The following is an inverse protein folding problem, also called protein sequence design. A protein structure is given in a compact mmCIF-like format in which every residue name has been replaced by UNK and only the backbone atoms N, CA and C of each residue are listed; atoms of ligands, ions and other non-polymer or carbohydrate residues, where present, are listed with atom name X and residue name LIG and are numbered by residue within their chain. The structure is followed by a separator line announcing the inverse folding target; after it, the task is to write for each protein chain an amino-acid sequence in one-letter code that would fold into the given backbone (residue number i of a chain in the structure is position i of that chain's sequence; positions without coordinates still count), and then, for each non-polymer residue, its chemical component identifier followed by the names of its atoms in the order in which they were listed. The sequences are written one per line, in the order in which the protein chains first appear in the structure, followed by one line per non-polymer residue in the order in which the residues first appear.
data_IF_962724768156
#
_entry.id   IF_962724768156
#
_cell.length_a   1.000
_cell.length_b   1.000
_cell.length_c   1.000
_cell.angle_alpha   90.00
_cell.angle_beta   90.00
_cell.angle_gamma   90.00
#
_symmetry.space_group_name_H-M   'P 1'
#
loop_
_entity.id
_entity.type
_entity.pdbx_description
1 polymer ?
#
# COMPACT_ATOMS: atom_id res chain seq x y z
N UNK A 1 -9.30 -10.28 -0.72
CA UNK A 1 -9.75 -11.74 -0.46
C UNK A 1 -11.00 -11.63 -0.59
N UNK A 2 -11.74 -12.89 -0.81
CA UNK A 2 -13.25 -13.15 -0.16
C UNK A 2 -13.46 -14.19 0.66
N UNK A 3 -12.78 -15.25 0.44
CA UNK A 3 -12.88 -16.18 1.54
C UNK A 3 -11.13 -17.09 1.88
N UNK A 4 -10.99 -18.00 2.89
CA UNK A 4 -9.91 -18.58 3.20
C UNK A 4 -10.35 -20.01 3.81
N UNK A 5 -9.37 -20.58 4.12
CA UNK A 5 -9.77 -22.42 4.92
C UNK A 5 -10.37 -22.26 6.44
N UNK A 6 -9.90 -21.08 6.80
CA UNK A 6 -10.71 -20.70 8.11
C UNK A 6 -10.68 -21.10 9.43
N UNK A 7 -9.33 -22.34 9.28
CA UNK A 7 -9.36 -23.23 10.43
C UNK A 7 -7.55 -23.44 10.32
N UNK A 8 -6.88 -23.12 9.38
CA UNK A 8 -5.15 -22.56 10.00
C UNK A 8 -4.70 -21.79 10.56
N UNK A 9 -3.54 -22.08 11.32
CA UNK A 9 -3.26 -21.48 12.19
C UNK A 9 -3.02 -19.44 11.58
N UNK A 10 -3.02 -19.28 10.37
CA UNK A 10 -2.91 -17.84 10.02
C UNK A 10 -4.47 -17.30 10.27
N UNK A 11 -5.24 -17.86 9.94
CA UNK A 11 -6.75 -18.14 10.03
C UNK A 11 -7.30 -17.76 11.61
N UNK A 12 -6.37 -18.51 12.36
CA UNK A 12 -7.01 -18.57 13.91
C UNK A 12 -6.25 -17.39 14.63
N UNK A 13 -5.08 -16.79 13.72
CA UNK A 13 -4.51 -15.34 13.94
C UNK A 13 -5.04 -14.43 13.62
N UNK A 14 -6.07 -14.30 12.84
CA UNK A 14 -6.48 -13.01 11.54
C UNK A 14 -5.84 -12.84 10.82
N UNK A 15 -5.16 -13.41 10.46
CA UNK A 15 -4.26 -13.11 9.17
C UNK A 15 -4.32 -14.49 7.59
N UNK A 16 -5.55 -14.00 7.60
CA UNK A 16 -5.86 -14.74 6.56
C UNK A 16 -5.77 -14.46 4.98
N UNK A 17 -5.07 -13.60 4.84
CA UNK A 17 -4.18 -13.14 3.91
C UNK A 17 -2.93 -14.03 3.71
N UNK A 18 -2.38 -14.79 4.59
CA UNK A 18 -1.33 -15.52 4.59
C UNK A 18 -1.64 -17.07 4.06
N UNK A 19 -3.20 -17.10 4.41
CA UNK A 19 -3.89 -18.62 4.08
C UNK A 19 -3.65 -19.13 3.30
N UNK A 20 -2.96 -20.83 2.92
CA UNK A 20 -2.37 -21.20 1.49
C UNK A 20 -4.20 -21.27 0.93
N UNK A 21 -5.22 -21.18 1.44
CA UNK A 21 -6.40 -21.54 0.60
C UNK A 21 -7.04 -20.16 0.45
N UNK A 22 -6.64 -19.14 0.74
CA UNK A 22 -6.70 -17.81 0.73
C UNK A 22 -8.03 -17.69 -0.99
N UNK A 23 -8.85 -17.28 -0.96
CA UNK A 23 -9.15 -16.44 -2.14
C UNK A 23 -9.19 -15.45 -2.92
N UNK A 24 -8.49 -14.68 -3.45
CA UNK A 24 -8.22 -13.53 -3.93
C UNK A 24 -9.67 -13.17 -4.98
N UNK A 25 -9.89 -11.46 -4.38
CA UNK A 25 -11.39 -11.46 -5.24
C UNK A 25 -11.40 -11.19 -6.38
N UNK A 26 -9.87 -11.36 -7.48
CA UNK A 26 -9.63 -11.04 -8.57
C UNK A 26 -9.44 -12.45 -9.29
N UNK A 27 -9.78 -12.31 -10.47
CA UNK A 27 -9.31 -14.18 -10.71
C UNK A 27 -8.49 -15.14 -10.33
N UNK A 28 -9.12 -14.94 -8.90
CA UNK A 28 -8.73 -16.44 -7.60
C UNK A 28 -10.03 -17.50 -8.19
N UNK A 29 -8.73 -18.62 -8.13
CA UNK A 29 -9.80 -19.95 -8.49
C UNK A 29 -10.75 -20.06 -7.61
N UNK A 30 -12.22 -20.65 -8.19
CA UNK A 30 -12.89 -20.80 -7.44
C UNK A 30 -13.78 -22.20 -7.67
N UNK A 31 -14.35 -23.15 -6.56
CA UNK A 31 -15.23 -24.63 -7.08
C UNK A 31 -16.26 -24.31 -7.75
N UNK A 32 -17.10 -23.18 -7.60
CA UNK A 32 -18.02 -22.58 -8.00
C UNK A 32 -18.06 -22.28 -9.20
N UNK A 33 -18.84 -22.23 -10.31
CA UNK A 33 -18.83 -21.33 -11.78
C UNK A 33 -19.10 -20.07 -11.34
N UNK A 34 -18.18 -19.01 -12.10
CA UNK A 34 -17.63 -19.71 -13.70
C UNK A 34 -16.39 -20.37 -13.18
N UNK A 35 -15.97 -20.48 -11.99
CA UNK A 35 -14.32 -21.32 -11.58
C UNK A 35 -13.21 -20.33 -11.17
N UNK A 36 -13.83 -18.98 -10.88
CA UNK A 36 -12.88 -17.75 -10.61
C UNK A 36 -13.30 -16.51 -10.23
N UNK A 37 -12.88 -15.97 -9.32
CA UNK A 37 -13.99 -14.63 -8.96
C UNK A 37 -13.50 -13.48 -9.72
N UNK A 38 -14.50 -12.87 -10.41
CA UNK A 38 -14.66 -11.42 -11.11
C UNK A 38 -14.15 -10.42 -11.27
N UNK A 39 -13.97 -10.00 -9.41
CA UNK A 39 -13.58 -8.83 -8.67
C UNK A 39 -14.82 -7.70 -8.52
N UNK A 40 -14.31 -6.79 -8.47
CA UNK A 40 -15.44 -5.34 -7.98
C UNK A 40 -15.95 -4.59 -9.04
N UNK A 41 -15.55 -4.89 -10.49
CA UNK A 41 -16.37 -4.02 -11.36
C UNK A 41 -17.84 -4.63 -11.99
N UNK A 42 -18.44 -4.92 -10.57
CA UNK A 42 -20.17 -4.86 -10.69
C UNK A 42 -20.83 -4.12 -10.16
N UNK A 43 -22.06 -3.76 -9.96
CA UNK A 43 -23.07 -3.11 -9.14
C UNK A 43 -23.42 -4.17 -7.41
N UNK A 44 -22.79 -5.41 -7.49
CA UNK A 44 -23.39 -6.56 -6.46
C UNK A 44 -22.25 -7.82 -6.41
N UNK A 45 -21.99 -8.23 -5.40
CA UNK A 45 -21.17 -9.49 -5.17
C UNK A 45 -21.45 -9.86 -3.54
N UNK A 46 -21.36 -11.70 -4.15
CA UNK A 46 -21.94 -12.53 -2.81
C UNK A 46 -20.40 -12.70 -1.84
N UNK A 47 -20.50 -12.68 -1.00
CA UNK A 47 -19.15 -12.91 0.04
C UNK A 47 -19.89 -13.91 1.19
N UNK A 48 -18.38 -14.65 1.85
CA UNK A 48 -19.32 -14.86 2.69
C UNK A 48 -19.08 -13.24 4.35
N UNK A 49 -19.60 -13.95 4.83
CA UNK A 49 -19.89 -12.90 5.91
C UNK A 49 -18.63 -11.98 6.82
N UNK A 50 -17.97 -13.03 6.96
CA UNK A 50 -16.63 -12.78 7.68
C UNK A 50 -15.81 -11.94 6.67
N UNK A 51 -16.11 -11.94 6.00
CA UNK A 51 -15.09 -11.67 4.68
C UNK A 51 -16.11 -9.49 4.85
N UNK A 52 -16.92 -9.17 5.45
CA UNK A 52 -17.75 -7.87 5.38
C UNK A 52 -17.41 -7.26 5.92
N UNK A 53 -16.68 -5.74 5.95
CA UNK A 53 -16.03 -4.99 6.84
C UNK A 53 -16.96 -3.61 7.28
N UNK A 54 -16.90 -2.88 8.05
CA UNK A 54 -17.84 -2.07 8.38
C UNK A 54 -16.82 -0.85 8.22
N UNK A 55 -18.00 0.04 7.26
CA UNK A 55 -16.92 1.68 7.28
C UNK A 55 -17.79 2.51 8.11
N UNK A 56 -17.46 3.38 8.65
CA UNK A 56 -17.50 4.26 9.65
C UNK A 56 -17.57 5.83 9.03
N UNK A 57 -16.90 6.07 8.19
CA UNK A 57 -16.78 7.58 7.31
C UNK A 57 -17.90 7.82 6.99
N UNK A 58 -17.70 9.38 6.62
CA UNK A 58 -19.43 10.39 6.15
C UNK A 58 -19.81 9.17 4.98
N UNK A 59 -20.77 9.30 4.03
CA UNK A 59 -21.11 8.81 2.97
C UNK A 59 -20.63 9.69 1.75
N UNK A 60 -20.52 10.54 2.05
CA UNK A 60 -19.92 11.15 0.96
C UNK A 60 -18.62 11.60 0.83
N UNK A 61 -18.01 10.51 1.87
CA UNK A 61 -16.37 9.84 1.80
C UNK A 61 -16.61 8.50 0.90
N UNK A 62 -17.59 8.01 0.92
CA UNK A 62 -16.94 6.35 0.79
C UNK A 62 -16.36 6.06 -1.14
N UNK A 63 -16.46 7.24 -2.25
CA UNK A 63 -15.62 6.54 -3.02
C UNK A 63 -14.07 6.89 -3.02
N UNK A 64 -13.58 7.46 -1.76
CA UNK A 64 -12.46 7.63 -1.33
C UNK A 64 -12.10 6.76 -0.23
N UNK A 65 -12.51 6.20 0.26
CA UNK A 65 -13.01 5.12 0.94
C UNK A 65 -12.53 3.48 0.56
N UNK A 66 -13.15 3.41 -0.92
CA UNK A 66 -13.19 2.22 -1.41
C UNK A 66 -11.52 1.62 -1.81
N UNK A 67 -10.25 2.55 -1.93
CA UNK A 67 -9.03 2.27 -2.28
C UNK A 67 -8.55 1.82 -0.98
N UNK A 68 -8.93 2.06 0.02
CA UNK A 68 -8.69 1.89 1.51
C UNK A 68 -8.28 0.70 1.73
N UNK A 69 -9.18 -0.16 1.15
CA UNK A 69 -9.37 -2.06 1.18
C UNK A 69 -8.27 -2.45 0.13
N UNK A 70 -7.18 -1.87 -0.43
CA UNK A 70 -6.26 -2.26 -1.02
C UNK A 70 -5.19 -1.13 -0.86
N UNK A 71 -4.74 0.00 -0.81
CA UNK A 71 -4.21 0.99 -0.60
C UNK A 71 -3.29 1.30 0.35
N UNK A 72 -4.87 0.93 1.34
CA UNK A 72 -4.99 1.89 2.53
C UNK A 72 -4.43 0.18 3.87
N UNK A 73 -4.69 -0.67 3.45
CA UNK A 73 -4.18 -1.90 4.32
C UNK A 73 -3.05 -2.46 4.18
N UNK A 74 -2.84 -2.31 2.98
CA UNK A 74 -1.36 -2.92 2.27
C UNK A 74 0.04 -1.88 2.67
N UNK A 75 -0.50 -0.73 3.33
CA UNK A 75 0.58 0.03 3.45
C UNK A 75 0.79 0.50 5.09
N UNK A 76 -0.71 0.25 5.46
CA UNK A 76 -0.55 0.34 7.34
C UNK A 76 -0.67 -1.17 7.77
N UNK A 77 -0.25 -2.50 7.47
CA UNK A 77 0.09 -3.39 8.21
C UNK A 77 1.38 -3.69 8.36
N UNK A 78 2.38 -3.46 7.18
CA UNK A 78 3.60 -2.68 7.84
C UNK A 78 3.73 -1.97 8.42
N UNK A 79 3.50 -1.10 8.26
CA UNK A 79 3.56 0.68 9.73
C UNK A 79 3.40 -0.64 10.63
N UNK A 80 2.13 -0.65 11.07
CA UNK A 80 1.39 -1.23 11.99
C UNK A 80 2.42 -2.58 13.07
N UNK A 81 2.91 -3.32 11.75
CA UNK A 81 3.68 -4.46 12.11
C UNK A 81 5.42 -4.21 12.96
N UNK A 82 6.15 -3.17 12.37
CA UNK A 82 7.20 -2.69 12.53
C UNK A 82 7.23 -1.54 13.38
N UNK A 83 6.21 -1.03 14.10
CA UNK A 83 5.81 -0.28 15.11
C UNK A 83 6.14 1.10 14.43
N UNK A 84 5.81 1.76 13.26
CA UNK A 84 6.13 2.89 13.13
C UNK A 84 5.47 3.95 14.31
N UNK A 85 5.81 5.15 14.63
CA UNK A 85 5.13 5.97 15.42
C UNK A 85 6.10 6.80 15.81
N UNK A 86 5.64 7.81 16.46
CA UNK A 86 6.09 8.88 17.17
C UNK A 86 7.83 8.50 17.88
N UNK A 87 8.91 9.50 17.28
CA UNK A 87 10.18 9.33 17.23
C UNK A 87 11.26 8.46 16.23
N UNK A 88 10.17 7.84 15.44
CA UNK A 88 10.48 7.12 14.23
C UNK A 88 10.71 7.96 13.21
N UNK A 89 11.83 7.62 12.30
CA UNK A 89 12.32 7.91 11.07
C UNK A 89 11.59 7.06 9.94
N UNK A 90 11.03 7.35 8.89
CA UNK A 90 10.45 6.38 8.11
C UNK A 90 10.32 7.19 6.79
N UNK A 91 10.90 6.14 5.95
CA UNK A 91 10.97 6.48 4.44
C UNK A 91 9.97 5.40 4.04
N UNK A 92 9.16 6.43 3.11
CA UNK A 92 8.42 5.75 1.88
C UNK A 92 8.40 6.03 0.59
N UNK A 93 8.72 4.68 -0.18
CA UNK A 93 9.67 5.33 -1.50
C UNK A 93 8.30 4.56 -2.92
N UNK A 94 8.66 6.04 -3.69
CA UNK A 94 7.43 6.09 -4.53
C UNK A 94 6.15 6.90 -4.42
N UNK A 95 5.64 7.79 -5.21
CA UNK A 95 4.34 8.44 -4.56
C UNK A 95 3.07 8.31 -6.19
N UNK A 96 2.88 7.01 -5.46
CA UNK A 96 1.86 6.68 -6.42
C UNK A 96 0.34 5.88 -5.24
N UNK A 97 -0.36 4.85 -6.35
CA UNK A 97 -1.51 4.63 -5.40
C UNK A 97 -0.81 3.99 -4.25
N UNK A 98 -0.27 3.25 -3.85
CA UNK A 98 0.15 2.81 -2.44
C UNK A 98 1.25 4.38 -1.95
N UNK A 99 1.70 4.59 -2.41
CA UNK A 99 2.75 5.57 -1.73
C UNK A 99 2.12 6.41 -1.38
N UNK A 100 1.23 7.17 -1.26
CA UNK A 100 0.59 7.81 -0.80
C UNK A 100 0.25 8.13 0.58
N UNK A 101 -0.63 6.73 0.50
CA UNK A 101 -1.27 6.23 1.72
C UNK A 101 -0.35 5.66 2.62
N UNK A 102 1.07 5.03 2.28
CA UNK A 102 2.08 5.32 2.88
C UNK A 102 2.84 6.35 3.46
N UNK A 103 2.63 7.59 3.24
CA UNK A 103 2.41 9.08 3.66
C UNK A 103 1.90 9.37 4.36
N UNK A 104 0.58 9.60 4.10
CA UNK A 104 -0.99 9.85 5.12
C UNK A 104 -0.88 8.91 6.37
N UNK A 105 -0.83 7.65 5.97
CA UNK A 105 -0.92 6.40 7.72
C UNK A 105 0.37 7.14 8.46
N UNK A 106 1.18 6.96 7.71
CA UNK A 106 2.90 7.19 8.37
C UNK A 106 3.02 8.51 9.31
N UNK A 107 2.68 9.32 8.63
CA UNK A 107 2.57 10.86 9.58
C UNK A 107 1.17 10.79 10.49
N UNK A 108 0.45 10.07 10.43
CA UNK A 108 -0.75 10.51 11.23
C UNK A 108 -0.48 9.44 12.42
N UNK A 109 0.18 8.21 12.20
CA UNK A 109 1.46 7.70 13.13
C UNK A 109 2.08 8.30 13.88
N UNK A 110 2.39 9.25 13.64
CA UNK A 110 2.95 10.42 14.62
C UNK A 110 5.24 9.86 14.29
N UNK A 111 4.92 9.30 13.00
CA UNK A 111 6.60 9.31 12.48
C UNK A 111 7.08 10.56 12.25
N UNK A 112 8.27 10.91 11.52
CA UNK A 112 8.77 11.61 10.83
C UNK A 112 9.04 11.00 9.54
N UNK A 113 7.98 11.53 8.37
CA UNK A 113 8.21 10.82 6.88
C UNK A 113 8.75 11.60 6.21
N UNK A 114 9.60 10.75 5.68
CA UNK A 114 10.64 11.26 4.43
C UNK A 114 10.00 10.78 2.92
N UNK A 115 9.75 10.94 1.73
CA UNK A 115 9.12 11.00 0.69
C UNK A 115 10.07 10.58 -0.16
N UNK A 116 10.34 9.34 -0.78
CA UNK A 116 10.92 9.70 -1.85
C UNK A 116 10.62 9.54 -3.35
N UNK A 117 10.99 10.15 -3.64
CA UNK A 117 10.66 10.39 -5.64
C UNK A 117 11.44 10.38 -6.57
N UNK A 118 11.59 10.27 -7.83
CA UNK A 118 12.26 10.65 -9.25
C UNK A 118 11.88 11.61 -9.71
N UNK A 119 11.34 12.41 -9.11
CA UNK A 119 10.87 13.66 -9.77
C UNK A 119 10.73 14.96 -9.28
N UNK A 120 10.93 16.23 -9.34
CA UNK A 120 11.24 17.51 -8.30
C UNK A 120 9.98 17.65 -8.79
N UNK A 121 8.97 17.52 -9.29
CA UNK A 121 7.68 18.11 -9.72
C UNK A 121 6.93 17.61 -8.03
N UNK A 122 7.06 16.31 -7.95
CA UNK A 122 5.97 15.77 -6.95
C UNK A 122 6.30 16.29 -5.66
N UNK A 123 7.60 17.00 -5.07
CA UNK A 123 7.71 17.57 -3.90
C UNK A 123 6.45 18.24 -3.45
N UNK A 124 5.77 19.22 -3.80
CA UNK A 124 4.85 19.73 -3.10
C UNK A 124 3.59 18.99 -2.50
N UNK A 125 3.37 17.96 -3.60
CA UNK A 125 2.29 17.25 -3.29
C UNK A 125 2.78 15.93 -2.30
N UNK A 126 4.00 15.54 -1.70
CA UNK A 126 4.16 15.32 -1.32
C UNK A 126 3.89 15.38 0.29
N UNK A 127 4.28 17.05 0.49
CA UNK A 127 4.35 17.56 1.48
C UNK A 127 2.93 17.76 1.92
N UNK A 128 2.36 18.10 1.04
CA UNK A 128 0.89 17.91 1.16
C UNK A 128 -0.06 16.57 1.54
N UNK A 129 0.76 15.63 1.17
CA UNK A 129 -0.05 13.95 1.84
C UNK A 129 0.78 14.09 3.15
N UNK A 130 1.19 14.84 4.01
CA UNK A 130 1.73 14.77 5.33
C UNK A 130 3.56 14.12 5.39
N UNK A 131 3.97 14.24 4.63
CA UNK A 131 5.57 14.14 4.36
C UNK A 131 6.19 15.16 5.01
N UNK A 132 6.94 15.38 6.08
CA UNK A 132 8.08 15.77 6.90
C UNK A 132 8.69 16.95 5.94
N UNK A 133 9.68 15.48 5.07
CA UNK A 133 10.83 15.63 4.00
C UNK A 133 10.70 15.64 2.62
N UNK A 134 11.59 15.69 1.82
CA UNK A 134 10.57 14.99 0.49
C UNK A 134 12.73 15.05 -0.46
N UNK A 135 12.94 13.65 -0.72
CA UNK A 135 14.33 13.26 -1.62
C UNK A 135 13.91 12.94 -3.07
N UNK A 136 14.46 13.43 -3.72
CA UNK A 136 14.68 13.14 -5.25
C UNK A 136 15.90 11.86 -5.34
N UNK A 137 15.56 10.94 -5.74
CA UNK A 137 16.03 9.34 -5.61
C UNK A 137 17.72 9.61 -6.56
N UNK A 138 17.19 10.64 -7.13
CA UNK A 138 18.40 10.55 -8.44
C UNK A 138 19.37 11.74 -8.53
N UNK A 139 19.35 12.24 -7.17
CA UNK A 139 20.02 13.53 -6.60
C UNK A 139 21.06 12.53 -5.11
N UNK A 140 22.34 12.16 -5.85
CA UNK A 140 22.80 11.89 -4.91
C UNK A 140 23.34 12.09 -3.92
N UNK A 141 23.26 13.71 -3.61
CA UNK A 141 23.98 14.96 -2.54
C UNK A 141 22.90 14.42 -1.37
N UNK A 142 21.83 15.02 -1.77
CA UNK A 142 19.95 14.33 -0.99
C UNK A 142 20.12 12.83 -0.24
N UNK A 143 20.48 12.21 -1.09
CA UNK A 143 20.36 10.55 -0.61
C UNK A 143 21.50 10.74 0.01
N UNK A 144 22.57 11.02 -0.14
CA UNK A 144 23.88 11.07 0.95
C UNK A 144 23.50 11.94 2.78
N UNK A 145 22.57 12.59 2.29
CA UNK A 145 22.45 13.24 3.66
C UNK A 145 21.57 12.58 4.47
N UNK A 146 20.62 11.05 3.89
CA UNK A 146 20.27 10.26 4.78
C UNK A 146 20.12 9.04 4.99
N UNK A 147 22.16 8.88 4.52
CA UNK A 147 22.79 7.94 5.26
C UNK A 147 22.52 7.57 6.41
N UNK A 148 21.99 5.92 6.96
CA UNK A 148 21.84 5.66 8.14
C UNK A 148 20.81 6.44 9.15
N UNK A 149 20.14 6.67 8.75
CA UNK A 149 19.04 7.85 9.50
C UNK A 149 17.44 6.95 9.39
N UNK A 150 17.39 6.21 8.69
CA UNK A 150 15.84 5.54 9.05
C UNK A 150 15.73 4.29 10.29
N UNK A 151 14.89 4.45 10.33
CA UNK A 151 14.30 3.01 11.48
C UNK A 151 13.47 2.43 10.16
N UNK A 152 12.92 2.34 9.46
CA UNK A 152 12.02 1.52 8.74
C UNK A 152 11.44 2.56 7.24
N UNK A 153 11.91 1.53 6.47
CA UNK A 153 11.37 1.96 5.19
C UNK A 153 10.58 1.13 4.45
N UNK A 154 9.15 1.81 3.73
CA UNK A 154 8.43 1.89 3.11
C UNK A 154 8.69 1.86 1.67
N UNK A 155 8.63 0.38 0.72
CA UNK A 155 9.16 0.47 -0.63
C UNK A 155 8.16 0.23 -1.32
N UNK A 156 6.78 0.98 -2.15
CA UNK A 156 5.86 0.76 -2.55
C UNK A 156 5.88 0.88 -4.61
N UNK A 157 7.15 0.59 -4.95
CA UNK A 157 7.50 0.68 -6.20
C UNK A 157 7.32 -0.64 -6.69
N UNK A 158 6.98 -1.01 -7.96
CA UNK A 158 6.35 -1.98 -8.32
C UNK A 158 7.00 -1.89 -9.66
N UNK A 159 8.46 -1.61 -10.48
CA UNK A 159 9.41 -1.22 -10.59
C UNK A 159 10.59 -1.87 -9.93
N UNK A 160 11.67 -2.89 -10.97
CA UNK A 160 12.99 -3.49 -10.87
C UNK A 160 13.70 -2.00 -10.68
N UNK A 161 14.27 -2.02 -9.23
CA UNK A 161 15.26 -0.96 -8.97
C UNK A 161 16.12 -1.19 -8.24
N UNK A 162 17.27 -0.77 -7.77
CA UNK A 162 18.67 -1.16 -7.07
C UNK A 162 17.94 -0.58 -5.21
N UNK A 163 17.73 -1.82 -4.88
CA UNK A 163 17.35 -1.74 -3.21
C UNK A 163 18.18 -1.27 -2.40
N UNK A 164 19.90 -1.52 -3.01
CA UNK A 164 20.67 -0.75 -1.87
C UNK A 164 20.91 0.56 -2.08
N UNK A 165 20.33 1.29 -3.03
CA UNK A 165 20.05 2.49 -2.57
C UNK A 165 19.01 3.11 -1.42
N UNK A 166 18.65 2.33 -1.22
CA UNK A 166 17.59 2.40 -0.19
C UNK A 166 17.94 1.90 1.76
N UNK A 167 18.38 0.51 1.27
CA UNK A 167 18.88 -0.32 2.55
C UNK A 167 20.33 0.81 3.13
N UNK A 168 21.13 1.06 2.63
CA UNK A 168 22.17 1.78 2.92
C UNK A 168 21.83 3.65 3.85
N UNK A 169 20.36 3.77 3.51
CA UNK A 169 19.72 4.30 4.32
C UNK A 169 19.36 4.10 5.67
N UNK A 170 19.38 3.09 5.93
CA UNK A 170 18.35 2.38 7.47
C UNK A 170 19.84 2.13 8.48
N UNK A 171 19.24 2.52 9.28
CA UNK A 171 20.41 2.36 10.60
C UNK A 171 20.65 0.99 10.99
N UNK A 172 21.61 0.60 12.28
CA UNK A 172 21.49 -0.72 12.80
C UNK A 172 19.75 -1.18 12.67
N UNK A 173 19.38 -2.59 12.61
CA UNK A 173 18.48 -2.79 12.92
C UNK A 173 17.40 -2.43 11.95
N UNK A 174 17.40 -1.51 11.38
CA UNK A 174 16.25 -1.18 10.24
C UNK A 174 15.71 -2.28 9.31
N UNK A 175 14.16 -2.04 9.40
CA UNK A 175 13.50 -2.47 8.17
C UNK A 175 12.96 -2.03 6.73
N UNK A 176 13.55 -2.52 5.38
CA UNK A 176 12.94 -2.31 4.09
C UNK A 176 11.87 -3.09 4.03
N UNK A 177 10.53 -2.94 3.93
CA UNK A 177 9.53 -3.62 3.89
C UNK A 177 9.02 -3.30 2.32
N UNK A 178 9.13 -4.38 1.05
CA UNK A 178 7.95 -4.58 0.02
C UNK A 178 7.20 -4.65 -0.25
N UNK A 179 6.45 -3.50 -0.61
CA UNK A 179 4.93 -3.52 -1.15
C UNK A 179 4.39 -3.62 -2.36
N UNK A 180 5.69 -3.53 -3.28
CA UNK A 180 5.31 -3.04 -4.56
C UNK A 180 6.28 -4.17 -5.27
N UNK A 181 4.81 -4.81 -6.21
CA UNK A 181 5.16 -6.17 -7.34
C UNK A 181 5.80 -5.74 -8.55
N UNK A 182 6.74 -6.04 -8.60
CA UNK A 182 7.13 -5.77 -10.14
C UNK A 182 7.25 -6.65 -10.77
N UNK A 183 7.18 -6.50 -12.20
CA UNK A 183 6.88 -7.61 -13.04
C UNK A 183 8.20 -8.82 -13.56
N UNK A 184 9.45 -8.08 -13.45
CA UNK A 184 10.77 -8.77 -12.86
C UNK A 184 11.31 -8.77 -12.02
N UNK A 185 12.27 -9.78 -11.67
CA UNK A 185 13.10 -9.46 -10.13
C UNK A 185 13.56 -8.28 -9.88
N UNK A 186 13.96 -7.85 -8.53
CA UNK A 186 14.86 -6.97 -8.41
C UNK A 186 16.30 -7.26 -8.89
N UNK A 187 17.38 -6.25 -8.82
CA UNK A 187 18.63 -6.72 -8.83
C UNK A 187 18.96 -7.38 -7.03
N UNK A 188 20.01 -8.04 -7.35
CA UNK A 188 20.24 -8.90 -5.81
C UNK A 188 20.86 -8.23 -5.10
N UNK A 189 20.74 -7.68 -3.84
CA UNK A 189 21.24 -6.55 -3.03
C UNK A 189 22.93 -7.17 -2.45
N UNK A 190 23.20 -6.40 -2.57
CA UNK A 190 24.64 -6.41 -1.83
C UNK A 190 24.48 -6.99 -0.24
N UNK A 191 24.92 -8.29 -0.53
CA UNK A 191 24.88 -9.01 1.25
C UNK A 191 25.33 -7.75 2.57
N UNK A 192 26.58 -7.62 2.10
CA UNK A 192 27.70 -6.78 3.37
C UNK A 192 26.65 -5.34 3.81
N UNK A 193 25.72 -4.81 3.05
CA UNK A 193 24.71 -3.61 3.38
C UNK A 193 24.13 -4.29 4.44
N UNK A 194 23.40 -5.68 4.46
CA UNK A 194 22.56 -6.42 5.32
C UNK A 194 23.74 -6.33 6.71
N UNK A 195 24.31 -7.36 6.39
CA UNK A 195 25.14 -8.05 7.62
C UNK A 195 26.41 -6.97 8.25
N UNK A 196 26.75 -5.64 7.57
CA UNK A 196 27.33 -5.03 8.56
C UNK A 196 26.95 -4.38 9.71
N UNK A 197 25.17 -3.96 9.79
CA UNK A 197 24.17 -3.28 10.23
C UNK A 197 22.95 -4.29 11.10
N UNK A 198 22.85 -5.33 10.82
CA UNK A 198 21.80 -6.23 10.57
C UNK A 198 20.27 -5.63 10.24
N UNK A 199 20.40 -5.44 9.16
CA UNK A 199 19.35 -4.71 8.14
C UNK A 199 19.02 -5.90 7.48
N UNK A 200 17.54 -5.29 7.42
CA UNK A 200 16.33 -6.96 7.14
C UNK A 200 15.53 -5.99 5.59
N UNK A 201 15.61 -6.91 5.05
CA UNK A 201 14.47 -7.17 3.85
C UNK A 201 13.57 -7.49 3.65
N UNK A 202 12.31 -7.31 3.75
CA UNK A 202 10.99 -7.77 4.57
C UNK A 202 9.65 -7.64 2.82
N UNK A 203 8.71 -8.63 3.14
CA UNK A 203 7.88 -8.45 2.34
C UNK A 203 6.55 -8.33 3.58
N UNK A 204 5.26 -7.56 2.84
CA UNK A 204 3.85 -7.51 3.10
C UNK A 204 2.73 -7.63 2.36
N UNK A 205 2.20 -8.63 2.45
CA UNK A 205 0.86 -8.64 1.58
C UNK A 205 -0.37 -8.18 1.99
N UNK A 206 -1.03 -7.08 1.93
CA UNK A 206 -2.11 -6.75 2.48
C UNK A 206 -2.20 -7.18 3.77
N UNK A 207 -3.44 -7.30 4.40
CA UNK A 207 -3.49 -7.99 5.90
C UNK A 207 -4.89 -8.34 5.94
N UNK A 208 -5.01 -9.08 7.29
CA UNK A 208 -6.29 -10.00 7.95
C UNK A 208 -7.26 -9.07 8.07
N UNK A 209 -8.42 -10.13 7.92
CA UNK A 209 -9.86 -9.06 8.24
C UNK A 209 -9.73 -8.31 9.19
N UNK A 210 -9.16 -8.20 10.64
CA UNK A 210 -9.36 -7.75 12.01
C UNK A 210 -8.62 -6.33 11.83
N UNK A 211 -7.31 -7.05 10.94
CA UNK A 211 -5.86 -5.59 11.02
C UNK A 211 -6.55 -4.68 9.93
N UNK A 212 -7.32 -4.86 8.50
CA UNK A 212 -7.98 -4.06 8.16
C UNK A 212 -9.44 -3.53 8.38
N UNK A 213 -10.50 -4.05 9.57
CA UNK A 213 -10.90 -3.04 10.25
C UNK A 213 -10.55 -1.82 10.91
N UNK A 214 -9.16 -2.59 11.54
CA UNK A 214 -8.48 -1.92 12.64
C UNK A 214 -8.06 -0.50 11.62
N UNK A 215 -7.49 -0.57 10.70
CA UNK A 215 -7.24 0.40 9.52
C UNK A 215 -8.04 0.84 9.05
N UNK A 216 -9.18 0.70 9.04
CA UNK A 216 -10.28 1.05 8.68
C UNK A 216 -11.26 2.36 9.68
N UNK A 217 -11.39 1.52 10.61
CA UNK A 217 -11.27 2.55 11.92
C UNK A 217 -10.71 4.13 12.37
N UNK A 218 -9.17 3.34 12.02
CA UNK A 218 -8.25 4.48 12.32
C UNK A 218 -8.12 5.58 11.19
N UNK A 219 -8.22 5.10 10.01
CA UNK A 219 -8.37 6.18 9.26
C UNK A 219 -9.79 7.08 9.13
N UNK A 220 -10.84 6.53 9.71
CA UNK A 220 -12.36 6.96 10.23
C UNK A 220 -11.75 8.07 11.26
N UNK A 221 -11.20 7.62 12.17
CA UNK A 221 -10.65 8.93 13.61
C UNK A 221 -9.91 10.02 12.96
N UNK A 222 -8.79 9.30 11.85
CA UNK A 222 -7.80 10.48 11.87
C UNK A 222 -8.94 11.33 10.45
N UNK A 223 -9.43 11.07 9.93
CA UNK A 223 -9.94 12.12 8.84
C UNK A 223 -9.31 11.50 7.39
N UNK A 224 -8.96 9.88 7.31
CA UNK A 224 -8.11 10.10 6.31
C UNK A 224 -8.40 9.21 5.29
N UNK A 225 -8.42 9.56 3.86
CA UNK A 225 -9.25 8.89 2.65
C UNK A 225 -8.08 8.90 1.82
N UNK A 226 -8.58 8.59 0.40
CA UNK A 226 -7.36 7.88 -0.58
C UNK A 226 -7.74 9.35 -1.32
N UNK A 227 -6.72 10.06 -2.22
CA UNK A 227 -7.33 10.81 -3.22
C UNK A 227 -6.98 9.86 -4.30
N UNK A 228 -8.58 11.01 -4.99
CA UNK A 228 -9.41 9.72 -6.29
C UNK A 228 -9.51 10.54 -7.23
N UNK A 229 -9.46 10.18 -8.19
CA UNK A 229 -10.50 11.24 -9.39
C UNK A 229 -11.48 9.87 -9.61
N UNK A 230 -12.86 10.42 -9.44
CA UNK A 230 -13.71 9.59 -10.00
C UNK A 230 -14.55 9.17 -11.26
N UNK A 231 -14.54 8.14 -11.82
CA UNK A 231 -14.69 7.72 -13.23
C UNK A 231 -16.03 6.96 -13.54
N UNK A 232 -16.45 7.02 -14.74
CA UNK A 232 -17.95 6.48 -15.24
C UNK A 232 -17.16 5.10 -15.58
N UNK A 233 -17.97 4.20 -15.70
CA UNK A 233 -18.04 2.53 -16.42
C UNK A 233 -17.36 2.83 -17.73
N UNK A 234 -18.09 3.74 -18.24
CA UNK A 234 -17.76 3.93 -19.44
C UNK A 234 -16.41 4.16 -19.99
N UNK A 235 -15.51 5.11 -19.39
CA UNK A 235 -14.48 5.33 -19.00
C UNK A 235 -13.00 4.94 -18.63
N UNK A 236 -13.70 3.44 -18.17
CA UNK A 236 -12.37 2.61 -17.33
C UNK A 236 -11.04 2.63 -18.51
N UNK A 237 -11.43 2.14 -20.33
CA UNK A 237 -9.89 1.92 -20.69
C UNK A 237 -9.23 2.89 -21.03
N UNK A 238 -9.85 4.74 -20.98
CA UNK A 238 -9.00 5.76 -20.69
C UNK A 238 -8.08 5.79 -19.48
N UNK A 239 -9.12 5.82 -18.95
CA UNK A 239 -8.30 5.65 -17.09
C UNK A 239 -7.22 4.67 -16.91
N UNK A 240 -7.14 3.43 -17.35
CA UNK A 240 -6.10 2.58 -17.81
C UNK A 240 -5.11 2.71 -18.44
N UNK A 241 -5.76 3.53 -19.57
CA UNK A 241 -4.05 3.71 -20.46
C UNK A 241 -3.55 4.96 -19.37
N UNK A 242 -4.59 5.77 -18.84
CA UNK A 242 -3.70 7.12 -17.84
C UNK A 242 -2.92 6.40 -16.96
N UNK A 243 -3.31 5.56 -16.68
CA UNK A 243 -2.80 4.53 -15.00
C UNK A 243 -1.57 4.19 -15.70
N UNK A 244 -0.96 3.45 -16.65
CA UNK A 244 -0.44 2.87 -16.90
C UNK A 244 0.91 4.27 -17.73
N UNK A 245 0.51 5.16 -17.69
CA UNK A 245 0.96 6.16 -18.10
C UNK A 245 1.62 7.76 -16.82
N UNK A 246 0.95 6.88 -15.54
CA UNK A 246 1.13 7.21 -14.83
C UNK A 246 0.15 8.71 -13.92
N UNK A 247 -0.49 8.91 -15.63
CA UNK A 247 -1.31 10.36 -15.06
C UNK A 247 -2.63 9.71 -14.16
N UNK A 248 -2.32 10.10 -12.82
CA UNK A 248 -3.39 9.84 -11.82
C UNK A 248 -2.70 10.04 -10.52
N UNK A 249 -4.18 10.84 -10.21
CA UNK A 249 -3.73 11.48 -8.67
C UNK A 249 -4.46 11.12 -7.45
N UNK A 250 -4.65 10.17 -7.29
CA UNK A 250 -3.58 8.82 -6.85
C UNK A 250 -4.69 7.30 -7.24
N UNK A 251 -6.01 7.18 -7.07
CA UNK A 251 -6.36 5.99 -7.29
C UNK A 251 -7.64 6.86 -8.67
N UNK A 252 -8.02 5.92 -9.41
CA UNK A 252 -9.74 5.61 -10.36
C UNK A 252 -9.86 5.22 -9.33
N UNK A 253 -11.63 5.65 -9.13
CA UNK A 253 -12.46 5.01 -8.53
C UNK A 253 -13.89 5.07 -9.69
N UNK A 254 -14.84 3.63 -9.61
CA UNK A 254 -15.40 3.65 -10.45
C UNK A 254 -16.61 4.00 -9.74
N UNK A 255 -17.56 4.91 -10.25
CA UNK A 255 -19.01 4.87 -9.74
C UNK A 255 -19.64 3.44 -10.37
N UNK A 256 -20.34 2.63 -9.60
CA UNK A 256 -20.54 1.26 -9.71
C UNK A 256 -22.19 1.62 -10.37
N UNK A 257 -22.66 2.67 -10.36
CA UNK A 257 -24.13 2.82 -10.92
C UNK A 257 -24.41 2.89 -11.87
N UNK A 258 -23.36 3.46 -12.76
CA UNK A 258 -22.54 3.95 -14.39
C UNK A 258 -22.24 2.63 -15.24
N UNK A 259 -22.26 1.38 -14.31
CA UNK A 259 -22.09 0.48 -15.33
C UNK A 259 -23.00 -0.11 -15.74
N UNK A 260 -23.27 -0.36 -17.08
CA UNK A 260 -24.23 -0.88 -17.90
C UNK A 260 -24.44 -2.40 -17.37
N UNK A 261 -25.97 -2.54 -17.14
CA UNK A 261 -26.47 -3.58 -16.47
C UNK A 261 -26.72 -4.43 -17.73
#
# INVERSE_FOLDING_TARGET
MVDSCQQCEECAEGLENYCDHMVLTYNGPTQDAPGHTLGGYSQQIVVNERYVLRITHPEAQLAAVAPLLCAGITTYSPLRHWHVGPGKKVGVVGIGGLGHMGIKLAHAMGAHVVAFTTSESKRNAARALGADDVVVSRNEDEMAAHVKSFDFILNTVAAPHNLDAFTTLLKRDGTMTLVGAPATPHPSPEVFNLIFRRRSIAGSMIGGIPETQEMLDFCAEHGIVADIELIRGDEINEAWERMVKGDVKYRFVIDSATLAG
#
